data_IF_177935053150
#
_entry.id   IF_177935053150
#
_cell.length_a   1.000
_cell.length_b   1.000
_cell.length_c   1.000
_cell.angle_alpha   90.00
_cell.angle_beta   90.00
_cell.angle_gamma   90.00
#
_symmetry.space_group_name_H-M   'P 1'
#
loop_
_entity.id
_entity.type
_entity.pdbx_description
1 polymer ?
#
# COMPACT_ATOMS: atom_id res chain seq x y z
N UNK A 1 0.74 -30.43 6.50
CA UNK A 1 -0.12 -29.32 5.49
C UNK A 1 0.80 -29.74 4.15
N UNK A 2 -0.20 -29.58 3.05
CA UNK A 2 0.10 -29.99 1.76
C UNK A 2 1.06 -28.52 1.31
N UNK A 3 2.49 -28.69 0.86
CA UNK A 3 3.69 -28.00 0.67
C UNK A 3 2.73 -27.81 -0.79
N UNK A 4 2.88 -26.45 -1.42
CA UNK A 4 2.23 -25.92 -2.62
C UNK A 4 3.40 -26.87 -3.71
N UNK A 5 2.50 -27.18 -4.70
CA UNK A 5 3.31 -27.68 -5.52
C UNK A 5 4.09 -26.69 -6.42
N UNK A 6 5.16 -27.09 -6.88
CA UNK A 6 6.06 -25.94 -7.31
C UNK A 6 5.45 -25.34 -8.67
N UNK A 7 4.21 -25.95 -9.07
CA UNK A 7 3.60 -25.36 -10.36
C UNK A 7 2.35 -24.31 -10.42
N UNK A 8 1.88 -24.69 -8.65
CA UNK A 8 1.42 -23.47 -8.24
C UNK A 8 2.18 -22.24 -8.01
N UNK A 9 3.44 -22.33 -7.13
CA UNK A 9 4.04 -21.30 -7.40
C UNK A 9 4.75 -20.37 -8.30
N UNK A 10 4.64 -21.02 -9.44
CA UNK A 10 5.50 -20.77 -10.72
C UNK A 10 4.12 -19.76 -11.08
N UNK A 11 2.83 -20.15 -11.06
CA UNK A 11 1.35 -19.76 -11.63
C UNK A 11 1.39 -18.45 -10.88
N UNK A 12 1.50 -18.16 -9.56
CA UNK A 12 1.30 -17.00 -8.41
C UNK A 12 2.47 -16.25 -8.72
N UNK A 13 3.65 -16.66 -9.20
CA UNK A 13 4.65 -15.73 -9.69
C UNK A 13 4.23 -14.91 -10.71
N UNK A 14 3.61 -15.28 -11.69
CA UNK A 14 3.49 -15.42 -13.16
C UNK A 14 1.87 -14.00 -12.72
N UNK A 15 1.13 -14.03 -12.19
CA UNK A 15 0.54 -13.22 -11.67
C UNK A 15 0.73 -11.93 -10.71
N UNK A 16 1.31 -12.64 -9.86
CA UNK A 16 1.89 -11.36 -8.74
C UNK A 16 2.54 -10.47 -9.75
N UNK A 17 3.62 -11.30 -10.54
CA UNK A 17 4.95 -10.67 -11.36
C UNK A 17 3.66 -8.83 -12.16
N UNK A 18 2.50 -9.37 -13.03
CA UNK A 18 1.56 -8.88 -13.79
C UNK A 18 0.92 -7.72 -12.78
N UNK A 19 0.72 -8.03 -11.58
CA UNK A 19 -0.41 -7.28 -10.66
C UNK A 19 0.69 -6.35 -9.64
N UNK A 20 1.80 -5.99 -9.86
CA UNK A 20 2.90 -5.64 -8.43
C UNK A 20 2.57 -4.25 -8.40
N UNK A 21 1.65 -3.68 -9.32
CA UNK A 21 1.72 -2.31 -9.02
C UNK A 21 0.11 -1.81 -7.95
N UNK A 22 -0.63 -3.22 -8.31
CA UNK A 22 -1.96 -3.42 -7.74
C UNK A 22 -1.36 -3.45 -5.97
N UNK A 23 -0.52 -4.63 -6.02
CA UNK A 23 -0.21 -5.44 -4.99
C UNK A 23 0.34 -4.36 -4.29
N UNK A 24 1.56 -3.21 -4.93
CA UNK A 24 2.18 -2.65 -4.23
C UNK A 24 1.30 -1.09 -3.26
N UNK A 25 0.27 -1.12 -4.45
CA UNK A 25 -0.61 0.52 -3.69
C UNK A 25 -1.31 -0.95 -2.30
N UNK A 26 -1.78 -1.82 -1.98
CA UNK A 26 -2.42 -2.60 -1.06
C UNK A 26 -1.72 -2.80 -0.04
N UNK A 27 -0.74 -2.78 -0.35
CA UNK A 27 0.62 -2.77 0.57
C UNK A 27 1.16 -1.68 1.44
N UNK A 28 1.27 -0.49 0.33
CA UNK A 28 1.84 0.56 1.38
C UNK A 28 -0.04 1.00 1.71
N UNK A 29 -0.84 0.67 1.44
CA UNK A 29 -2.04 1.29 2.37
C UNK A 29 -2.29 0.89 3.77
N UNK A 30 -1.97 -0.67 3.69
CA UNK A 30 -2.02 -1.57 4.46
C UNK A 30 -1.11 -0.55 5.72
N UNK A 31 0.39 -1.00 5.10
CA UNK A 31 1.45 -0.27 6.14
C UNK A 31 1.15 1.46 6.77
N UNK A 32 0.48 2.41 6.05
CA UNK A 32 0.34 3.59 6.04
C UNK A 32 -0.91 3.06 7.39
N UNK A 33 -1.98 2.34 7.23
CA UNK A 33 -2.53 2.19 7.90
C UNK A 33 -2.37 2.21 9.60
N UNK A 34 -1.62 1.00 9.90
CA UNK A 34 -0.59 0.35 11.06
C UNK A 34 0.32 1.34 11.85
N UNK A 35 0.70 2.55 10.26
CA UNK A 35 1.54 3.18 11.05
C UNK A 35 0.40 4.18 12.02
N UNK A 36 0.13 4.82 10.91
CA UNK A 36 -0.96 5.66 11.64
C UNK A 36 -1.64 5.38 13.19
N UNK A 37 -1.94 4.11 12.86
CA UNK A 37 -2.81 3.39 14.48
C UNK A 37 -2.09 3.13 15.53
N UNK A 38 -1.05 2.70 15.30
CA UNK A 38 0.03 1.97 16.38
C UNK A 38 1.24 2.59 16.43
N UNK A 39 1.66 3.15 15.84
CA UNK A 39 3.12 3.74 15.62
C UNK A 39 3.42 5.39 15.47
N UNK A 40 2.87 6.17 15.31
CA UNK A 40 3.00 7.33 14.79
C UNK A 40 2.59 8.05 16.32
N UNK A 41 3.70 8.97 15.75
CA UNK A 41 3.72 10.41 17.19
C UNK A 41 3.02 11.24 16.60
N UNK A 42 2.76 12.30 17.30
CA UNK A 42 1.75 13.14 17.40
C UNK A 42 2.40 13.96 16.34
N UNK A 43 3.70 14.83 16.35
CA UNK A 43 3.98 15.56 15.05
C UNK A 43 4.38 14.73 13.63
N UNK A 44 4.60 12.95 13.39
CA UNK A 44 3.56 12.12 12.53
C UNK A 44 2.64 12.71 11.88
N UNK A 45 1.73 12.62 13.02
CA UNK A 45 -0.40 12.64 12.40
C UNK A 45 -0.02 13.91 11.73
N UNK A 46 0.52 15.03 12.26
CA UNK A 46 0.65 16.30 11.70
C UNK A 46 1.17 16.55 10.66
N UNK A 47 2.15 15.64 10.48
CA UNK A 47 3.00 15.83 9.08
C UNK A 47 2.13 14.87 7.98
N UNK A 48 1.04 14.12 8.43
CA UNK A 48 0.90 13.07 7.69
C UNK A 48 -0.49 13.87 7.17
N UNK A 49 -1.15 14.47 8.24
CA UNK A 49 -2.67 15.04 7.40
C UNK A 49 -1.98 16.33 6.41
N UNK A 50 -1.20 17.32 6.61
CA UNK A 50 -0.33 18.24 5.99
C UNK A 50 -0.22 17.56 4.26
N UNK A 51 0.35 16.27 4.24
CA UNK A 51 0.88 15.75 2.93
C UNK A 51 -0.67 15.30 2.82
N UNK A 52 -1.57 14.56 3.46
CA UNK A 52 -2.98 13.94 2.34
C UNK A 52 -4.00 15.39 2.12
N UNK A 53 -3.98 16.36 2.86
CA UNK A 53 -4.87 17.90 1.78
C UNK A 53 -4.13 18.10 0.95
N UNK A 54 -2.46 18.43 0.89
CA UNK A 54 -2.07 18.67 -0.05
C UNK A 54 -1.73 17.88 -0.97
N UNK A 55 -1.72 15.96 -1.17
CA UNK A 55 -2.47 15.58 -2.79
C UNK A 55 -3.55 15.73 -2.61
N UNK A 56 -4.83 15.79 -1.86
CA UNK A 56 -5.91 16.43 -2.36
C UNK A 56 -6.27 17.32 -3.27
N UNK A 57 -5.67 18.53 -2.65
CA UNK A 57 -5.50 19.33 -3.54
C UNK A 57 -4.98 19.60 -5.17
N UNK A 58 -4.10 18.85 -5.14
CA UNK A 58 -3.41 18.75 -6.50
C UNK A 58 -4.50 17.73 -7.27
N UNK A 59 -4.84 16.38 -6.45
CA UNK A 59 -5.67 15.66 -7.47
C UNK A 59 -7.16 16.51 -7.97
N UNK A 60 -7.74 17.51 -7.19
CA UNK A 60 -8.71 18.38 -7.46
C UNK A 60 -8.65 19.26 -8.36
N UNK A 61 -7.69 20.11 -8.91
CA UNK A 61 -6.98 20.74 -9.64
C UNK A 61 -6.60 20.31 -11.18
N UNK A 62 -7.08 18.80 -11.14
CA UNK A 62 -6.81 18.14 -12.53
C UNK A 62 -7.80 17.80 -12.76
N UNK A 63 -9.00 18.33 -12.28
CA UNK A 63 -10.75 18.12 -12.60
C UNK A 63 -11.36 19.12 -13.00
#
# INVERSE_FOLDING_TARGET
MPKNSEARLKANKKWTDANKDKQRVYQYRSYARKFIRDMATAEDLDELASLIDNRRTEIKTDD
#
